data_IF_966305863918
#
_entry.id   IF_966305863918
#
_cell.length_a   1.000
_cell.length_b   1.000
_cell.length_c   1.000
_cell.angle_alpha   90.00
_cell.angle_beta   90.00
_cell.angle_gamma   90.00
#
_symmetry.space_group_name_H-M   'P 1'
#
loop_
_entity.id
_entity.type
_entity.pdbx_description
1 polymer ?
#
# COMPACT_ATOMS: atom_id res chain seq x y z
N UNK A 1 -37.38 0.89 46.13
CA UNK A 1 -37.45 -0.13 45.42
C UNK A 1 -37.27 0.31 43.73
N UNK A 2 -38.18 1.54 43.76
CA UNK A 2 -38.25 2.01 42.33
C UNK A 2 -37.16 2.87 41.98
N UNK A 3 -36.04 3.07 43.18
CA UNK A 3 -34.98 3.68 42.57
C UNK A 3 -33.63 2.96 42.64
N UNK A 4 -33.65 1.99 42.50
CA UNK A 4 -32.96 0.92 42.58
C UNK A 4 -32.22 0.46 40.85
N UNK A 5 -33.79 0.24 40.74
CA UNK A 5 -34.02 0.03 39.33
C UNK A 5 -33.61 1.05 38.25
N UNK A 6 -34.07 2.43 38.26
CA UNK A 6 -33.36 3.23 37.51
C UNK A 6 -31.78 3.36 37.62
N UNK A 7 -31.44 2.97 38.76
CA UNK A 7 -29.75 2.79 38.43
C UNK A 7 -29.18 1.62 37.62
N UNK A 8 -29.83 0.72 37.72
CA UNK A 8 -29.57 -0.43 36.98
C UNK A 8 -29.80 0.02 35.25
N UNK A 9 -31.10 0.40 34.74
CA UNK A 9 -31.05 1.18 33.68
C UNK A 9 -30.18 1.92 32.97
N UNK A 10 -29.60 2.93 34.09
CA UNK A 10 -28.84 3.87 33.83
C UNK A 10 -27.02 3.70 33.73
N UNK A 11 -26.87 2.35 34.34
CA UNK A 11 -25.32 1.34 34.23
C UNK A 11 -25.20 0.50 33.12
N UNK A 12 -26.57 -0.09 32.82
CA UNK A 12 -26.69 -0.62 31.70
C UNK A 12 -26.73 0.35 30.24
N UNK A 13 -27.30 1.28 29.83
CA UNK A 13 -26.59 2.37 29.05
C UNK A 13 -25.74 2.46 28.77
N UNK A 14 -24.61 3.02 30.22
CA UNK A 14 -23.53 3.40 29.95
C UNK A 14 -22.70 2.59 29.25
N UNK A 15 -22.69 1.06 29.69
CA UNK A 15 -21.92 0.22 29.00
C UNK A 15 -22.31 -0.18 27.34
N UNK A 16 -23.41 -0.11 27.02
CA UNK A 16 -23.62 -0.19 25.57
C UNK A 16 -22.78 0.70 24.79
N UNK A 17 -22.60 2.43 25.36
CA UNK A 17 -21.80 3.73 24.70
C UNK A 17 -20.17 3.01 24.68
N UNK A 18 -19.53 1.89 25.36
CA UNK A 18 -18.83 1.72 25.45
C UNK A 18 -18.20 0.53 24.10
N UNK A 19 -18.71 -0.26 23.30
CA UNK A 19 -18.43 -0.99 22.24
C UNK A 19 -17.08 -0.12 21.54
N UNK A 20 -16.01 -1.08 21.48
CA UNK A 20 -14.97 -0.77 20.89
C UNK A 20 -15.51 0.44 19.10
N UNK A 21 -15.08 0.90 18.51
CA UNK A 21 -15.34 1.59 17.30
C UNK A 21 -14.94 0.54 16.47
N UNK A 22 -15.69 -0.41 16.27
CA UNK A 22 -15.67 -1.34 14.87
C UNK A 22 -14.95 -0.55 13.94
N UNK A 23 -14.13 -1.10 13.17
CA UNK A 23 -13.42 -0.39 11.68
C UNK A 23 -14.23 0.17 10.94
N UNK A 24 -14.12 1.61 10.86
CA UNK A 24 -15.01 2.40 9.86
C UNK A 24 -15.30 1.28 8.54
N UNK A 25 -14.23 1.31 8.55
CA UNK A 25 -13.67 0.65 6.88
C UNK A 25 -13.72 -1.16 6.88
N UNK A 26 -14.31 -1.60 6.02
CA UNK A 26 -14.36 -3.03 5.80
C UNK A 26 -12.92 -4.06 5.77
N UNK A 27 -12.24 -2.88 5.10
CA UNK A 27 -10.88 -3.79 4.48
C UNK A 27 -9.93 -2.29 4.09
N UNK A 28 -8.78 -2.55 4.31
CA UNK A 28 -7.97 -1.46 3.87
C UNK A 28 -7.05 -2.30 2.64
N UNK A 29 -6.76 -1.23 1.75
CA UNK A 29 -5.75 -1.93 0.78
C UNK A 29 -4.51 -1.23 0.40
N UNK A 30 -3.66 -1.63 0.13
CA UNK A 30 -2.15 -0.71 0.00
C UNK A 30 -1.60 -1.30 -1.37
N UNK A 31 -1.06 -0.04 -2.11
CA UNK A 31 -0.66 -0.26 -3.71
C UNK A 31 0.82 0.79 -3.27
N UNK A 32 2.11 0.08 -3.59
CA UNK A 32 3.22 1.14 -3.77
C UNK A 32 4.51 0.06 -3.62
N UNK A 33 5.63 0.62 -3.26
CA UNK A 33 6.69 0.28 -3.27
C UNK A 33 7.22 -0.31 -2.11
N UNK A 34 8.91 -0.15 -1.59
CA UNK A 34 9.34 -0.64 -0.57
C UNK A 34 9.13 -0.04 0.92
N UNK A 35 8.31 0.80 1.00
CA UNK A 35 7.86 1.53 1.92
C UNK A 35 7.21 1.27 2.35
N UNK A 36 5.68 0.35 1.64
CA UNK A 36 4.64 -0.07 2.04
C UNK A 36 4.63 -1.64 1.74
N UNK A 37 5.62 -1.90 1.08
CA UNK A 37 5.97 -3.78 1.21
C UNK A 37 5.55 -4.36 2.51
N UNK A 38 4.79 -4.81 2.63
CA UNK A 38 4.28 -5.71 3.54
C UNK A 38 5.26 -7.55 3.72
N UNK A 39 5.96 -7.47 2.68
CA UNK A 39 6.29 -8.83 2.42
C UNK A 39 6.16 -9.15 1.33
N UNK A 40 5.73 -8.62 0.28
CA UNK A 40 5.90 -9.07 -1.20
C UNK A 40 7.08 -9.59 -1.98
N UNK A 41 7.92 -8.40 -1.46
CA UNK A 41 9.59 -8.37 -2.34
C UNK A 41 10.19 -9.76 -1.62
N UNK A 42 9.95 -9.67 0.01
CA UNK A 42 10.88 -10.85 0.55
C UNK A 42 10.50 -12.18 0.43
N UNK A 43 9.43 -12.63 -0.10
CA UNK A 43 9.17 -13.70 -0.80
C UNK A 43 10.10 -14.19 -1.48
N UNK A 44 10.72 -13.23 -2.69
CA UNK A 44 11.80 -13.56 -3.73
C UNK A 44 12.94 -13.26 -3.48
N UNK A 45 13.49 -12.92 -2.40
CA UNK A 45 15.12 -12.74 -1.85
C UNK A 45 15.31 -13.58 -1.15
N UNK A 46 16.58 -13.78 -0.73
CA UNK A 46 17.43 -14.82 -0.06
C UNK A 46 16.78 -14.61 1.91
N UNK A 47 16.56 -16.18 2.27
CA UNK A 47 16.16 -15.82 3.68
C UNK A 47 17.44 -15.14 4.31
N UNK A 48 16.57 -14.41 5.32
CA UNK A 48 17.10 -13.23 5.95
C UNK A 48 16.97 -11.88 5.51
N UNK A 49 16.42 -11.75 4.29
CA UNK A 49 16.14 -10.27 4.28
C UNK A 49 14.96 -9.80 4.51
N UNK A 50 15.12 -8.23 5.60
CA UNK A 50 14.49 -7.71 5.90
C UNK A 50 12.94 -6.93 5.50
N UNK A 51 11.83 -6.74 5.79
CA UNK A 51 11.40 -5.72 5.67
C UNK A 51 12.18 -4.30 5.19
N UNK A 52 11.26 -3.71 4.05
CA UNK A 52 11.84 -1.97 4.00
C UNK A 52 11.91 -1.15 5.04
N UNK A 53 12.33 -1.36 6.61
CA UNK A 53 12.48 -0.51 7.49
C UNK A 53 13.79 -0.54 7.60
N UNK A 54 14.20 0.52 8.84
CA UNK A 54 15.59 1.10 8.98
C UNK A 54 15.57 0.67 10.26
N UNK A 55 14.99 0.02 10.87
CA UNK A 55 14.88 -0.90 12.34
C UNK A 55 14.31 -2.37 12.27
N UNK A 56 14.76 -3.39 12.70
CA UNK A 56 13.80 -4.68 12.16
C UNK A 56 12.89 -4.43 13.44
N UNK A 57 11.79 -4.23 12.09
CA UNK A 57 10.39 -3.60 12.67
C UNK A 57 9.42 -4.08 11.35
N UNK A 58 7.65 -3.58 11.93
CA UNK A 58 6.77 -3.87 10.57
C UNK A 58 7.15 -2.22 9.57
N UNK A 59 6.46 -2.22 8.66
CA UNK A 59 6.11 -1.27 7.84
C UNK A 59 5.43 -0.53 8.24
N UNK A 60 4.89 0.64 8.00
CA UNK A 60 3.90 1.10 8.16
C UNK A 60 2.12 1.13 8.00
N UNK A 61 2.25 0.30 6.77
CA UNK A 61 0.83 -0.14 6.80
C UNK A 61 0.26 -1.44 7.66
N UNK A 62 1.64 -2.37 8.00
CA UNK A 62 0.68 -3.15 9.22
C UNK A 62 0.17 -2.66 10.73
N UNK A 63 1.49 -1.32 10.62
CA UNK A 63 0.65 -0.49 11.90
C UNK A 63 -0.29 -0.26 12.05
N UNK A 64 -0.83 0.60 11.06
CA UNK A 64 -1.70 1.45 10.27
C UNK A 64 -3.06 0.43 10.14
N UNK A 65 -3.05 -0.34 9.46
CA UNK A 65 -4.29 -1.98 9.25
C UNK A 65 -4.21 -2.68 10.99
N UNK A 66 -3.26 -2.54 11.85
CA UNK A 66 -3.69 -3.13 13.31
C UNK A 66 -4.50 -1.83 13.93
N UNK A 67 -4.13 -0.87 13.93
CA UNK A 67 -4.89 0.05 14.50
C UNK A 67 -6.39 0.22 14.51
N UNK A 68 -6.76 -0.46 13.16
CA UNK A 68 -8.62 -0.44 13.08
C UNK A 68 -8.87 -2.00 13.36
N UNK A 69 -8.20 -2.66 14.12
CA UNK A 69 -8.23 -4.12 14.08
C UNK A 69 -8.21 -4.99 12.32
N UNK A 70 -7.36 -4.60 11.68
CA UNK A 70 -7.36 -4.85 10.29
C UNK A 70 -5.93 -5.68 10.33
N UNK A 71 -5.57 -6.17 9.38
CA UNK A 71 -4.00 -6.42 8.83
C UNK A 71 -3.70 -6.10 7.33
N UNK A 72 -2.13 -5.73 7.57
CA UNK A 72 -1.86 -5.67 5.97
C UNK A 72 -1.21 -6.69 5.72
N UNK A 73 -1.50 -7.69 4.99
CA UNK A 73 -0.72 -8.65 4.37
C UNK A 73 -0.58 -8.95 2.83
N UNK A 74 0.60 -9.93 2.62
CA UNK A 74 0.69 -9.68 1.34
C UNK A 74 -0.02 -9.89 0.21
N UNK A 75 -0.25 -9.73 -0.99
CA UNK A 75 -0.91 -10.49 -2.08
C UNK A 75 -0.27 -11.46 -2.02
N UNK A 76 1.03 -12.03 -2.08
CA UNK A 76 1.32 -12.83 -2.18
C UNK A 76 1.10 -14.52 -1.73
N UNK A 77 0.91 -13.65 -0.47
CA UNK A 77 -0.56 -14.54 0.67
C UNK A 77 -1.97 -14.28 0.49
N UNK A 78 -2.48 -14.05 -0.59
CA UNK A 78 -3.68 -14.15 -0.37
C UNK A 78 -4.37 -12.84 0.46
N UNK A 79 -3.50 -11.79 0.57
CA UNK A 79 -3.79 -10.82 1.35
C UNK A 79 -4.00 -9.55 0.68
N UNK A 80 -4.18 -7.80 1.14
CA UNK A 80 -4.34 -6.80 0.64
C UNK A 80 -3.50 -5.77 0.53
N UNK A 81 -2.34 -6.21 0.79
CA UNK A 81 -1.07 -5.54 0.70
C UNK A 81 -0.44 -5.90 -0.96
N UNK A 82 -0.16 -5.36 -1.76
CA UNK A 82 0.05 -5.61 -3.35
C UNK A 82 1.59 -4.84 -3.53
N UNK A 83 1.75 -3.95 -2.55
CA UNK A 83 2.93 -2.82 -2.66
C UNK A 83 4.02 -4.17 -2.84
N UNK A 84 5.46 -3.72 -3.62
CA UNK A 84 6.58 -4.36 -4.15
C UNK A 84 7.55 -3.50 -3.85
N UNK A 85 8.58 -4.03 -3.14
CA UNK A 85 10.32 -3.53 -2.90
C UNK A 85 10.51 -3.25 -4.61
N UNK A 86 11.12 -2.14 -4.55
CA UNK A 86 11.54 -1.44 -6.01
C UNK A 86 10.38 -1.24 -7.10
N UNK A 87 9.06 -0.76 -6.59
CA UNK A 87 7.94 -0.65 -7.75
C UNK A 87 7.91 0.40 -8.63
N UNK A 88 7.92 0.90 -9.55
CA UNK A 88 8.14 2.16 -10.51
C UNK A 88 6.33 2.37 -10.82
N UNK A 89 6.02 3.65 -11.04
CA UNK A 89 4.63 3.94 -11.20
C UNK A 89 4.13 2.44 -12.32
N UNK A 90 4.41 2.35 -13.50
CA UNK A 90 3.91 1.82 -14.72
C UNK A 90 4.90 1.15 -15.10
N UNK A 91 6.22 1.49 -15.27
CA UNK A 91 7.35 1.19 -16.20
C UNK A 91 7.85 -0.12 -15.35
N UNK A 92 8.97 -1.24 -16.56
CA UNK A 92 9.72 -1.93 -15.87
C UNK A 92 11.28 -1.27 -16.35
N UNK A 93 12.56 -1.77 -16.15
CA UNK A 93 12.71 -2.23 -14.60
C UNK A 93 12.37 -1.59 -13.45
N UNK A 94 12.01 -2.60 -12.25
CA UNK A 94 12.32 -1.70 -11.05
C UNK A 94 13.59 -1.55 -10.59
N UNK A 95 13.45 -0.78 -9.30
CA UNK A 95 15.06 -0.49 -8.61
C UNK A 95 15.14 -0.92 -7.41
N UNK A 96 16.38 -1.44 -7.45
CA UNK A 96 17.43 -1.86 -7.89
C UNK A 96 17.06 -3.07 -9.39
N UNK A 97 17.41 -3.38 -10.50
CA UNK A 97 16.96 -4.58 -11.39
C UNK A 97 17.56 -5.47 -10.90
N UNK A 98 16.63 -6.01 -9.97
CA UNK A 98 16.61 -7.22 -9.33
C UNK A 98 17.28 -8.69 -10.57
N UNK A 99 16.59 -8.69 -11.44
CA UNK A 99 16.45 -9.33 -12.46
C UNK A 99 15.65 -8.62 -13.92
N UNK A 100 16.16 -8.70 -14.83
CA UNK A 100 15.47 -7.96 -16.28
C UNK A 100 13.98 -9.51 -16.24
N UNK A 101 13.84 -10.46 -15.62
CA UNK A 101 12.77 -11.02 -15.70
C UNK A 101 11.99 -11.09 -14.56
N UNK A 102 12.77 -10.85 -13.20
CA UNK A 102 11.86 -10.80 -11.94
C UNK A 102 11.58 -9.15 -11.50
N UNK A 103 10.99 -8.57 -12.71
CA UNK A 103 11.00 -7.08 -11.94
C UNK A 103 9.88 -6.76 -10.89
N UNK A 104 10.22 -5.71 -10.16
CA UNK A 104 8.95 -5.36 -9.36
C UNK A 104 7.77 -5.09 -9.88
N UNK A 105 6.99 -5.78 -9.18
CA UNK A 105 5.56 -5.26 -9.85
C UNK A 105 5.14 -3.90 -9.68
N UNK A 106 5.24 -3.46 -11.04
CA UNK A 106 4.59 -2.17 -10.51
C UNK A 106 3.59 -1.42 -9.78
N UNK A 107 2.94 -0.21 -9.81
CA UNK A 107 1.62 0.21 -9.10
C UNK A 107 0.62 0.19 -9.84
N UNK A 108 0.74 0.40 -11.02
CA UNK A 108 -0.78 0.08 -11.84
C UNK A 108 -0.85 -1.37 -12.61
N UNK A 109 0.29 -2.27 -12.30
CA UNK A 109 -0.14 -3.66 -12.00
C UNK A 109 -0.32 -4.67 -10.74
N UNK A 110 -0.28 -3.13 -9.73
CA UNK A 110 -0.72 -3.71 -8.66
C UNK A 110 -2.20 -3.97 -8.51
N UNK A 111 -2.95 -2.55 -8.63
CA UNK A 111 -4.26 -2.10 -8.87
C UNK A 111 -4.86 -3.03 -10.33
N UNK A 112 -4.83 -3.87 -11.35
CA UNK A 112 -4.63 -4.49 -12.06
C UNK A 112 -5.13 -5.60 -11.28
N UNK A 113 -4.30 -6.40 -10.76
CA UNK A 113 -4.10 -7.51 -9.83
C UNK A 113 -5.33 -7.59 -8.98
N UNK A 114 -5.43 -5.97 -8.39
CA UNK A 114 -6.64 -6.16 -7.24
C UNK A 114 -7.88 -6.12 -7.79
N UNK A 115 -8.20 -5.33 -9.15
CA UNK A 115 -9.19 -5.86 -9.88
C UNK A 115 -9.87 -6.62 -10.43
N UNK A 116 -8.47 -7.25 -10.66
CA UNK A 116 -8.82 -9.29 -11.48
C UNK A 116 -9.66 -9.80 -10.39
N UNK A 117 -9.60 -9.90 -9.28
CA UNK A 117 -10.54 -10.18 -7.70
C UNK A 117 -11.96 -9.80 -7.88
N UNK A 118 -12.12 -9.03 -8.26
CA UNK A 118 -13.47 -8.42 -8.52
C UNK A 118 -13.57 -6.87 -8.12
N UNK A 119 -15.26 -6.58 -7.92
CA UNK A 119 -15.16 -4.55 -8.18
C UNK A 119 -14.45 -4.39 -6.87
N UNK A 120 -14.40 -2.80 -6.90
CA UNK A 120 -13.82 -2.09 -5.97
C UNK A 120 -14.85 -2.19 -4.62
N UNK A 121 -14.44 -2.05 -3.36
CA UNK A 121 -15.14 -2.24 -2.36
C UNK A 121 -15.45 -0.75 -2.20
N UNK A 122 -16.64 -0.05 -1.91
CA UNK A 122 -16.47 1.04 -1.64
C UNK A 122 -16.90 1.41 -0.43
N UNK A 123 -16.67 0.52 0.89
CA UNK A 123 -16.71 0.70 2.16
C UNK A 123 -15.00 0.44 2.27
N UNK A 124 -13.86 0.52 1.79
CA UNK A 124 -12.50 0.27 2.35
C UNK A 124 -12.23 0.97 1.81
N UNK A 125 -10.90 0.86 2.24
CA UNK A 125 -9.89 2.36 2.47
C UNK A 125 -8.67 1.94 2.01
N UNK A 126 -8.28 2.83 0.96
CA UNK A 126 -7.07 2.73 -0.37
C UNK A 126 -6.22 3.44 -0.21
N UNK A 127 -4.58 2.81 -0.25
CA UNK A 127 -3.61 3.58 -0.21
C UNK A 127 -2.96 3.46 -1.30
N UNK A 128 -2.34 4.31 -1.75
CA UNK A 128 -1.78 4.34 -3.54
C UNK A 128 -0.44 5.63 -3.19
N UNK A 129 0.83 4.89 -3.21
CA UNK A 129 1.95 5.69 -2.95
C UNK A 129 2.82 4.85 -4.24
N UNK A 130 3.68 5.70 -5.06
CA UNK A 130 4.52 5.28 -5.74
C UNK A 130 5.79 6.90 -6.27
N UNK A 131 6.42 6.49 -7.26
CA UNK A 131 7.45 7.53 -7.91
C UNK A 131 8.64 7.41 -7.39
N UNK A 132 8.69 7.31 -6.33
CA UNK A 132 10.48 7.40 -5.54
C UNK A 132 11.37 6.70 -6.53
N UNK A 133 10.88 5.16 -7.07
CA UNK A 133 11.96 4.68 -7.45
C UNK A 133 12.04 5.10 -9.22
N UNK A 134 11.18 5.37 -9.42
CA UNK A 134 10.91 6.23 -11.18
C UNK A 134 11.87 7.22 -10.72
N UNK A 135 12.12 8.05 -9.63
CA UNK A 135 13.23 9.30 -9.90
C UNK A 135 14.46 8.39 -9.92
N UNK A 136 14.87 7.89 -8.76
CA UNK A 136 16.17 6.84 -8.38
C UNK A 136 16.58 6.37 -10.15
N UNK A 137 15.11 5.80 -11.31
CA UNK A 137 16.15 5.33 -12.58
C UNK A 137 15.84 6.68 -13.12
N UNK A 138 15.30 7.05 -13.16
CA UNK A 138 15.83 8.51 -14.17
C UNK A 138 16.71 9.27 -13.91
N UNK A 139 17.57 9.56 -12.42
CA UNK A 139 18.46 9.76 -12.07
C UNK A 139 19.88 9.02 -12.16
N UNK A 140 20.01 7.62 -12.32
CA UNK A 140 20.85 6.98 -12.48
C UNK A 140 21.08 6.81 -14.18
N UNK A 141 19.80 6.81 -15.36
CA UNK A 141 20.18 7.47 -16.76
C UNK A 141 21.02 8.88 -16.79
N UNK A 142 20.51 9.73 -15.85
CA UNK A 142 21.12 11.03 -15.84
C UNK A 142 22.80 10.88 -15.83
N UNK A 143 22.90 10.00 -14.57
CA UNK A 143 24.09 9.85 -14.35
C UNK A 143 24.81 8.88 -15.55
N UNK A 144 24.39 8.35 -16.01
CA UNK A 144 24.92 7.55 -17.14
C UNK A 144 24.63 7.88 -18.84
N UNK A 145 24.69 9.60 -18.41
CA UNK A 145 24.09 10.22 -19.76
C UNK A 145 22.87 9.50 -20.84
N UNK A 146 22.69 8.88 -20.04
CA UNK A 146 21.31 8.39 -21.30
C UNK A 146 20.17 9.25 -21.11
N UNK A 147 20.14 10.00 -20.86
CA UNK A 147 18.83 11.07 -20.64
C UNK A 147 19.35 12.11 -20.11
N UNK A 148 18.51 13.11 -20.39
CA UNK A 148 18.77 15.22 -19.95
C UNK A 148 18.47 15.01 -18.95
N UNK A 149 18.69 16.40 -17.91
CA UNK A 149 17.38 16.62 -17.14
C UNK A 149 16.08 17.68 -17.50
N UNK A 150 15.62 17.53 -18.50
CA UNK A 150 14.33 18.03 -19.11
C UNK A 150 13.66 16.74 -19.27
N UNK A 151 14.65 15.76 -19.80
CA UNK A 151 13.71 14.23 -20.05
C UNK A 151 13.70 13.73 -18.93
N UNK A 152 14.55 13.80 -17.54
CA UNK A 152 14.01 13.84 -16.06
C UNK A 152 13.27 14.30 -16.00
N UNK A 153 12.75 15.70 -16.24
CA UNK A 153 12.00 16.54 -15.70
C UNK A 153 9.96 15.66 -16.03
N UNK A 154 10.06 15.66 -17.32
CA UNK A 154 9.26 14.95 -18.29
C UNK A 154 8.82 13.70 -17.50
N UNK A 155 9.73 12.88 -17.94
CA UNK A 155 9.81 11.43 -17.14
C UNK A 155 8.74 11.51 -15.66
N UNK A 156 9.52 11.85 -15.05
CA UNK A 156 8.73 12.45 -13.43
C UNK A 156 7.40 13.05 -13.41
N UNK A 157 6.88 14.28 -14.41
CA UNK A 157 5.93 14.69 -14.82
C UNK A 157 4.97 13.40 -15.32
N UNK A 158 5.37 12.62 -16.17
CA UNK A 158 4.43 11.26 -16.75
C UNK A 158 3.92 10.37 -15.55
N UNK A 159 5.29 9.56 -15.03
CA UNK A 159 5.23 9.25 -13.68
C UNK A 159 3.97 9.66 -12.61
N UNK A 160 4.00 10.97 -12.47
CA UNK A 160 2.63 11.70 -11.44
C UNK A 160 1.96 11.74 -11.93
N UNK A 161 1.35 11.92 -13.09
CA UNK A 161 -0.08 11.56 -13.67
C UNK A 161 -0.71 10.52 -13.89
N UNK A 162 0.24 9.27 -14.04
CA UNK A 162 0.17 7.61 -14.19
C UNK A 162 -0.10 7.23 -12.88
N UNK A 163 0.42 8.06 -11.57
CA UNK A 163 -0.21 7.97 -10.65
C UNK A 163 -1.18 8.11 -10.01
N UNK A 164 -1.62 9.49 -10.05
CA UNK A 164 -2.90 10.10 -10.16
C UNK A 164 -4.25 9.10 -11.01
N UNK A 165 -4.15 8.68 -11.93
CA UNK A 165 -5.06 7.90 -12.68
C UNK A 165 -5.56 6.26 -12.29
N UNK A 166 -4.13 6.06 -11.05
CA UNK A 166 -4.45 4.63 -10.32
C UNK A 166 -5.05 5.35 -9.07
N UNK A 167 -5.41 6.14 -8.59
CA UNK A 167 -6.83 6.96 -7.78
C UNK A 167 -7.20 6.85 -8.27
N UNK A 168 -8.12 7.37 -9.43
CA UNK A 168 -9.19 7.52 -10.03
C UNK A 168 -9.97 6.43 -10.45
N UNK A 169 -8.83 5.79 -11.11
CA UNK A 169 -9.38 4.28 -11.42
C UNK A 169 -10.04 3.30 -10.42
N UNK A 170 -9.49 3.13 -9.13
CA UNK A 170 -10.11 3.11 -7.55
C UNK A 170 -11.16 3.93 -6.87
N UNK A 171 -11.54 4.89 -7.09
CA UNK A 171 -12.29 5.96 -7.00
C UNK A 171 -13.44 5.98 -8.18
N UNK A 172 -13.75 5.11 -9.78
CA UNK A 172 -14.57 4.91 -10.14
C UNK A 172 -15.96 3.67 -9.47
N UNK A 173 -16.76 4.13 -9.32
CA UNK A 173 -18.25 3.41 -9.27
C UNK A 173 -18.15 1.87 -9.91
#
# INVERSE_FOLDING_TARGET
>A
MQNFKRILLAGAAALAVSAPASAQFSNVYFFGDSLTDAGNYKAVVPPGTGLFTTNPGPVWPTVFAAHFGLAAVPSAQSGNDYAYGGARVTDLPGVPPVSPTVGATPVATQVQQYLAKGPVDPNALYFVNGGGNDFFYQFGLLGAGLTTPAGVQAALGTAAVQLGQQVAILEAP
#
